data_IF_206966419898
#
_entry.id   IF_206966419898
#
_cell.length_a   1.000
_cell.length_b   1.000
_cell.length_c   1.000
_cell.angle_alpha   90.00
_cell.angle_beta   90.00
_cell.angle_gamma   90.00
#
_symmetry.space_group_name_H-M   'P 1'
#
loop_
_entity.id
_entity.type
_entity.pdbx_description
1 polymer ?
#
# COMPACT_ATOMS: atom_id res chain seq x y z
N UNK A 1 11.47 9.53 -17.24
CA UNK A 1 10.82 9.62 -16.03
C UNK A 1 9.60 10.49 -16.40
N UNK A 2 8.28 10.92 -15.67
CA UNK A 2 7.26 11.99 -15.69
C UNK A 2 7.86 12.87 -14.82
N UNK A 3 7.32 14.37 -14.66
CA UNK A 3 7.55 15.32 -13.97
C UNK A 3 7.29 14.66 -12.23
N UNK A 4 6.14 13.98 -12.28
CA UNK A 4 5.79 13.54 -10.78
C UNK A 4 6.72 12.09 -10.70
N UNK A 5 7.20 11.47 -11.23
CA UNK A 5 8.46 10.21 -10.83
C UNK A 5 9.61 11.30 -10.72
N UNK A 6 10.20 12.20 -11.45
CA UNK A 6 11.43 12.99 -11.45
C UNK A 6 11.27 13.98 -10.08
N UNK A 7 10.26 14.51 -9.57
CA UNK A 7 10.03 15.31 -8.26
C UNK A 7 10.31 14.39 -6.79
N UNK A 8 9.08 13.32 -7.17
CA UNK A 8 9.15 12.65 -5.83
C UNK A 8 10.77 11.76 -6.13
N UNK A 9 11.28 11.29 -6.91
CA UNK A 9 12.81 10.79 -6.73
C UNK A 9 13.66 11.77 -5.84
N UNK A 10 13.70 12.83 -6.52
CA UNK A 10 14.18 14.20 -6.19
C UNK A 10 14.26 14.43 -4.79
N UNK A 11 13.01 14.58 -4.19
CA UNK A 11 12.92 14.60 -3.03
C UNK A 11 12.76 13.28 -1.93
N UNK A 12 12.96 12.90 -2.63
CA UNK A 12 14.13 11.52 -1.40
C UNK A 12 15.43 11.07 -1.72
N UNK A 13 15.88 11.75 -2.95
CA UNK A 13 17.57 11.59 -2.84
C UNK A 13 18.02 12.90 -1.78
N UNK A 14 17.11 14.45 -2.16
CA UNK A 14 17.65 15.07 -1.18
C UNK A 14 17.46 15.06 0.13
N UNK A 15 16.12 14.39 0.34
CA UNK A 15 15.94 13.80 2.24
C UNK A 15 17.02 13.31 2.42
N UNK A 16 17.60 12.01 1.82
CA UNK A 16 18.41 11.17 2.41
C UNK A 16 19.83 11.87 2.25
N UNK A 17 20.49 12.40 1.51
CA UNK A 17 21.45 13.14 1.24
C UNK A 17 22.03 13.98 2.47
N UNK A 18 20.60 14.91 2.94
CA UNK A 18 20.81 15.14 3.90
C UNK A 18 20.52 14.42 5.49
N UNK A 19 20.23 13.53 5.56
CA UNK A 19 19.93 12.86 6.78
C UNK A 19 21.55 11.81 6.63
N UNK A 20 21.91 11.54 5.56
CA UNK A 20 23.65 11.28 5.72
C UNK A 20 24.56 11.97 5.84
N UNK A 21 24.47 13.01 5.43
CA UNK A 21 25.14 14.38 5.88
C UNK A 21 25.41 14.47 7.61
N UNK A 22 24.34 14.14 8.15
CA UNK A 22 23.93 14.45 9.51
C UNK A 22 24.53 13.44 10.37
N UNK A 23 24.52 11.90 9.62
CA UNK A 23 24.84 10.85 10.57
C UNK A 23 23.30 10.11 10.66
N UNK A 24 22.21 10.17 10.40
CA UNK A 24 21.32 9.80 10.50
C UNK A 24 20.56 8.52 9.63
N UNK A 25 19.96 7.66 9.76
CA UNK A 25 19.15 6.44 8.87
C UNK A 25 18.66 7.28 8.01
N UNK A 26 18.91 6.57 6.24
CA UNK A 26 18.59 6.74 5.58
C UNK A 26 16.55 6.36 5.61
N UNK A 27 15.17 7.15 4.47
CA UNK A 27 14.15 7.19 4.83
C UNK A 27 14.12 5.96 3.57
N UNK A 28 13.38 4.91 4.00
CA UNK A 28 13.27 3.60 2.91
C UNK A 28 12.13 3.34 2.50
N UNK A 29 11.19 3.77 1.80
CA UNK A 29 10.00 3.40 1.62
C UNK A 29 9.45 1.85 0.59
N UNK A 30 9.35 1.07 1.92
CA UNK A 30 8.81 -0.38 1.13
C UNK A 30 7.70 -0.16 -0.65
N UNK A 31 7.90 -1.02 -1.12
CA UNK A 31 6.57 -0.79 -2.22
C UNK A 31 5.51 -0.99 -1.96
N UNK A 32 5.19 -1.72 -0.69
CA UNK A 32 3.67 -1.62 -0.36
C UNK A 32 3.08 -0.21 -0.04
N UNK A 33 4.08 0.40 0.47
CA UNK A 33 3.53 1.64 0.86
C UNK A 33 3.36 3.16 0.57
N UNK A 34 3.94 3.02 -1.16
CA UNK A 34 4.00 4.27 -1.99
C UNK A 34 4.53 3.71 -3.46
N UNK A 35 4.20 4.34 -4.69
CA UNK A 35 4.22 4.28 -5.84
C UNK A 35 5.90 4.82 -5.69
N UNK A 36 6.50 5.39 -5.38
CA UNK A 36 7.17 5.84 -4.86
C UNK A 36 8.60 4.66 -4.51
N UNK A 37 8.01 4.59 -3.74
CA UNK A 37 8.77 2.71 -3.06
C UNK A 37 9.20 1.73 -3.88
N UNK A 38 7.76 1.11 -4.72
CA UNK A 38 7.70 0.54 -6.53
C UNK A 38 8.75 1.31 -6.89
N UNK A 39 8.90 2.59 -7.47
CA UNK A 39 9.73 2.89 -8.30
C UNK A 39 11.06 3.13 -8.10
N UNK A 40 11.17 3.26 -7.05
CA UNK A 40 12.73 2.96 -6.37
C UNK A 40 13.52 1.52 -6.56
N UNK A 41 12.58 0.56 -6.10
CA UNK A 41 12.75 -0.52 -6.37
C UNK A 41 13.01 -1.20 -7.18
N UNK A 42 11.89 -0.91 -8.31
CA UNK A 42 12.12 -1.04 -9.59
C UNK A 42 13.16 -0.77 -10.47
N UNK A 43 13.82 0.45 -10.03
CA UNK A 43 14.95 0.75 -11.13
C UNK A 43 16.70 0.36 -10.24
N UNK A 44 16.61 -0.02 -8.90
CA UNK A 44 17.46 -0.54 -8.65
C UNK A 44 17.53 -1.99 -8.86
N UNK A 45 16.65 -2.71 -8.82
CA UNK A 45 16.40 -4.18 -9.18
C UNK A 45 16.33 -5.06 -10.37
N UNK A 46 15.44 -3.73 -10.89
CA UNK A 46 15.45 -4.80 -11.72
C UNK A 46 16.05 -4.27 -13.67
N UNK A 47 16.94 -2.91 -13.12
CA UNK A 47 17.27 -1.75 -14.30
C UNK A 47 16.29 -1.45 -15.50
N UNK A 48 16.35 -0.12 -15.93
CA UNK A 48 15.62 0.07 -16.75
C UNK A 48 16.62 0.63 -18.28
N UNK A 49 16.21 0.07 -19.80
CA UNK A 49 16.94 0.20 -20.62
C UNK A 49 16.15 1.64 -21.39
N UNK A 50 14.49 1.71 -20.87
CA UNK A 50 13.97 2.34 -21.69
C UNK A 50 13.52 3.67 -20.22
N UNK A 51 12.90 5.02 -20.49
CA UNK A 51 12.40 5.72 -19.92
C UNK A 51 11.24 5.19 -18.84
N UNK A 52 11.20 4.87 -17.37
CA UNK A 52 10.65 4.46 -17.07
C UNK A 52 9.57 5.40 -16.30
N UNK A 53 8.14 4.80 -16.62
CA UNK A 53 6.48 5.33 -16.80
C UNK A 53 6.35 4.61 -15.12
N UNK A 54 5.87 5.26 -14.17
CA UNK A 54 5.09 4.93 -13.11
C UNK A 54 3.30 4.70 -13.50
N UNK A 55 2.86 3.42 -13.69
CA UNK A 55 1.19 3.08 -13.71
C UNK A 55 1.30 2.38 -12.83
N UNK A 56 -0.42 1.87 -12.48
CA UNK A 56 -0.73 1.53 -11.56
C UNK A 56 -0.53 -0.25 -11.56
N UNK A 57 -0.42 -0.46 -13.20
CA UNK A 57 0.02 -1.81 -13.40
C UNK A 57 1.52 -2.40 -12.80
N UNK A 58 1.92 -1.64 -12.35
CA UNK A 58 3.47 -1.91 -12.17
C UNK A 58 3.52 -2.21 -10.55
N UNK A 59 2.40 -1.73 -9.39
CA UNK A 59 2.42 -2.17 -8.36
C UNK A 59 1.59 -3.25 -8.19
N UNK A 60 1.83 -4.34 -7.60
CA UNK A 60 1.29 -5.26 -6.90
C UNK A 60 0.02 -5.13 -5.97
N UNK A 61 0.12 -3.84 -5.73
CA UNK A 61 -0.16 -3.66 -4.22
C UNK A 61 -1.52 -2.02 -4.67
N UNK A 62 -2.06 -2.25 -6.19
CA UNK A 62 -2.57 -0.78 -6.63
C UNK A 62 -4.06 -0.72 -5.78
N UNK A 63 -4.61 -1.95 -4.87
CA UNK A 63 -5.92 -1.81 -4.35
C UNK A 63 -5.72 -1.30 -3.00
N UNK A 64 -4.51 -0.86 -2.22
CA UNK A 64 -3.85 -0.53 -1.24
C UNK A 64 -2.96 1.18 -1.24
N UNK A 65 -2.21 1.30 -2.62
CA UNK A 65 -1.69 2.26 -2.69
C UNK A 65 -2.92 3.07 -4.39
N UNK A 66 -4.23 3.96 -3.10
CA UNK A 66 -4.74 4.76 -3.63
C UNK A 66 -4.34 6.19 -3.91
N UNK A 67 -5.10 6.79 -4.71
CA UNK A 67 -4.68 8.33 -4.78
C UNK A 67 -5.51 9.22 -3.85
N UNK A 68 -6.51 8.19 -3.14
CA UNK A 68 -7.74 9.50 -2.25
C UNK A 68 -7.10 8.90 -0.63
N UNK A 69 -6.08 7.63 -0.61
CA UNK A 69 -5.96 7.67 0.68
C UNK A 69 -4.08 7.67 1.02
N UNK A 70 -3.70 8.67 0.06
CA UNK A 70 -2.06 8.77 -0.23
C UNK A 70 -1.71 9.92 0.86
N UNK A 71 -2.67 10.34 1.53
CA UNK A 71 -2.02 10.84 2.78
C UNK A 71 -2.62 10.29 4.00
N UNK A 72 -3.33 9.14 4.40
CA UNK A 72 -3.16 8.39 5.27
C UNK A 72 -1.82 7.53 5.46
N UNK A 73 -1.18 7.14 4.27
CA UNK A 73 0.11 6.23 4.05
C UNK A 73 1.09 7.44 4.19
N UNK A 74 1.02 8.35 3.98
CA UNK A 74 2.58 9.28 3.62
C UNK A 74 2.11 10.01 4.73
N UNK A 75 1.63 11.28 4.99
CA UNK A 75 1.93 12.27 5.99
C UNK A 75 2.32 11.77 7.04
N UNK A 76 2.02 10.79 7.88
CA UNK A 76 2.71 10.64 8.91
C UNK A 76 4.03 10.50 9.03
N UNK A 77 4.70 9.79 7.82
CA UNK A 77 6.48 9.03 7.32
C UNK A 77 6.76 11.03 6.79
N UNK A 78 6.16 11.46 6.14
CA UNK A 78 6.13 13.18 6.04
C UNK A 78 6.35 13.55 7.58
N UNK A 79 5.82 13.80 8.46
CA UNK A 79 5.82 14.32 10.08
C UNK A 79 7.18 13.79 10.88
N UNK A 80 6.98 12.50 10.61
CA UNK A 80 8.34 12.39 11.26
C UNK A 80 9.91 12.45 10.60
N UNK A 81 9.85 12.79 9.85
CA UNK A 81 10.99 13.13 9.02
C UNK A 81 10.83 14.64 8.40
N UNK A 82 10.01 15.63 9.18
CA UNK A 82 10.28 17.10 9.36
C UNK A 82 9.45 17.60 7.71
N UNK A 83 8.92 16.82 7.08
CA UNK A 83 8.80 17.35 6.11
C UNK A 83 7.33 18.15 5.67
N UNK A 84 6.62 17.58 7.23
CA UNK A 84 5.02 18.13 7.46
C UNK A 84 5.04 19.10 8.61
N UNK A 85 4.62 19.90 7.94
CA UNK A 85 4.58 21.50 9.24
C UNK A 85 3.32 21.27 10.08
N UNK A 86 3.36 22.15 11.24
CA UNK A 86 2.38 22.05 12.07
C UNK A 86 0.73 22.31 10.98
N UNK A 87 0.37 22.71 10.73
CA UNK A 87 -0.43 23.31 10.00
C UNK A 87 -1.37 22.24 8.82
N UNK A 88 -0.20 21.69 7.47
CA UNK A 88 -0.67 20.59 7.47
C UNK A 88 -0.68 19.22 8.43
N UNK A 89 -0.17 19.05 9.25
CA UNK A 89 -0.46 17.83 10.05
C UNK A 89 -1.50 18.18 10.79
N UNK A 90 -1.98 19.12 11.78
CA UNK A 90 -3.48 19.75 11.72
C UNK A 90 -4.85 18.71 11.07
N UNK A 91 -4.51 19.50 9.96
CA UNK A 91 -5.43 19.53 9.37
C UNK A 91 -5.87 17.97 8.43
N UNK A 92 -4.69 17.18 8.51
CA UNK A 92 -4.95 15.89 8.20
C UNK A 92 -5.48 14.72 9.29
N UNK A 93 -5.03 15.42 11.35
CA UNK A 93 -5.68 15.17 11.78
C UNK A 93 -7.01 14.88 11.77
N UNK A 94 -7.67 16.41 11.85
CA UNK A 94 -8.63 16.69 11.57
C UNK A 94 -9.48 16.02 10.84
N UNK A 95 -9.08 15.51 9.57
CA UNK A 95 -10.01 14.49 8.45
C UNK A 95 -9.89 13.57 8.89
N UNK A 96 -8.61 12.82 9.49
CA UNK A 96 -8.98 11.48 9.91
C UNK A 96 -9.99 11.31 11.43
N UNK A 97 -10.27 12.00 11.90
CA UNK A 97 -11.07 12.24 12.97
C UNK A 97 -12.77 12.13 12.18
N UNK A 98 -12.55 12.94 11.56
CA UNK A 98 -13.45 13.17 10.91
C UNK A 98 -14.12 11.86 10.16
N UNK A 99 -13.48 10.70 9.59
CA UNK A 99 -13.46 9.89 8.74
C UNK A 99 -13.93 8.57 10.08
N UNK A 100 -12.92 8.58 11.19
CA UNK A 100 -13.09 8.01 12.22
C UNK A 100 -14.28 7.89 12.85
N UNK A 101 -14.76 9.15 12.99
CA UNK A 101 -16.05 9.56 13.78
C UNK A 101 -17.56 8.98 12.71
N UNK A 102 -17.43 9.36 11.62
CA UNK A 102 -18.40 8.45 10.58
C UNK A 102 -18.42 7.31 10.40
N UNK A 103 -17.26 6.23 10.27
CA UNK A 103 -17.28 5.01 9.98
C UNK A 103 -17.86 4.65 11.71
N UNK A 104 -17.93 5.04 13.08
CA UNK A 104 -18.15 4.94 13.92
C UNK A 104 -19.76 4.93 14.10
N UNK A 105 -20.16 6.03 13.48
CA UNK A 105 -21.51 6.68 13.33
C UNK A 105 -22.56 5.24 12.36
N UNK A 106 -22.10 4.75 11.09
CA UNK A 106 -21.97 3.66 10.25
C UNK A 106 -21.97 2.51 10.65
N UNK A 107 -20.81 2.18 11.63
CA UNK A 107 -21.28 1.14 12.51
C UNK A 107 -22.09 1.34 13.44
N UNK A 108 -22.52 2.27 14.02
CA UNK A 108 -23.57 1.91 15.26
C UNK A 108 -24.84 2.02 14.57
N UNK A 109 -25.36 2.66 13.44
CA UNK A 109 -26.27 2.42 12.88
C UNK A 109 -26.82 1.62 11.85
N UNK A 110 -28.35 1.37 12.33
CA UNK A 110 -28.79 -0.11 12.02
C UNK A 110 -30.43 0.17 11.47
N UNK A 111 -30.56 -0.21 9.72
CA UNK A 111 -31.57 0.25 9.28
C UNK A 111 -32.60 -0.32 9.20
N UNK A 112 -33.72 -0.11 9.35
CA UNK A 112 -34.59 -1.23 8.88
C UNK A 112 -34.84 -1.77 7.70
N UNK A 113 -35.11 -2.84 7.57
CA UNK A 113 -35.45 -3.22 6.01
C UNK A 113 -36.67 -2.61 5.10
N UNK A 114 -37.53 -2.12 5.66
CA UNK A 114 -38.81 -1.31 5.30
C UNK A 114 -38.25 -0.03 4.88
N UNK A 115 -37.12 0.49 5.50
CA UNK A 115 -36.56 1.79 5.27
C UNK A 115 -36.03 1.67 4.14
N UNK A 116 -35.40 0.83 4.08
CA UNK A 116 -34.08 1.05 2.88
C UNK A 116 -34.47 0.29 1.60
N UNK A 117 -35.57 -0.76 1.85
CA UNK A 117 -36.42 -0.73 0.21
C UNK A 117 -37.30 0.29 -0.44
N UNK A 118 -37.62 0.81 0.66
CA UNK A 118 -38.51 2.53 -0.16
C UNK A 118 -37.63 3.11 -0.47
N UNK A 119 -36.29 3.55 0.11
CA UNK A 119 -35.02 4.09 -0.30
C UNK A 119 -34.69 3.78 -1.27
N UNK A 120 -34.70 2.83 -1.76
CA UNK A 120 -33.88 1.78 -3.12
C UNK A 120 -34.93 2.02 -4.08
N UNK A 121 -36.38 2.08 -3.78
CA UNK A 121 -37.57 1.82 -4.55
C UNK A 121 -37.30 3.71 -5.36
N UNK A 122 -37.34 4.31 -4.38
CA UNK A 122 -37.02 5.97 -4.79
C UNK A 122 -36.24 5.96 -5.38
N UNK A 123 -35.04 5.59 -5.27
CA UNK A 123 -33.64 5.37 -6.14
C UNK A 123 -33.69 4.93 -7.61
N UNK A 124 -34.86 3.73 -7.78
CA UNK A 124 -34.83 3.36 -9.07
C UNK A 124 -33.88 1.98 -9.04
N UNK A 125 -33.44 1.57 -7.38
CA UNK A 125 -32.52 0.45 -7.71
C UNK A 125 -33.44 -0.95 -7.14
N UNK A 126 -33.17 -2.04 -7.60
CA UNK A 126 -33.77 -3.54 -6.91
C UNK A 126 -33.85 -3.47 -5.22
N UNK A 127 -34.47 -3.55 -5.21
CA UNK A 127 -34.88 -3.95 -3.61
C UNK A 127 -34.04 -4.60 -2.54
N UNK A 128 -33.05 -4.44 -1.61
CA UNK A 128 -32.34 -5.28 -0.87
C UNK A 128 -33.40 -6.05 -0.52
N UNK A 129 -32.75 -7.40 0.06
CA UNK A 129 -33.52 -8.30 0.93
C UNK A 129 -33.57 -7.92 2.04
N UNK A 130 -32.84 -7.21 3.07
CA UNK A 130 -32.58 -7.46 4.64
C UNK A 130 -32.20 -6.36 4.86
N UNK A 131 -32.62 -5.28 5.68
CA UNK A 131 -31.83 -4.13 6.52
C UNK A 131 -30.62 -4.75 7.17
N UNK A 132 -30.09 -3.67 7.58
CA UNK A 132 -28.62 -4.16 8.57
C UNK A 132 -28.06 -3.01 9.20
N UNK A 133 -26.55 -3.38 9.47
CA UNK A 133 -25.62 -2.11 9.73
C UNK A 133 -25.74 -1.05 8.50
N UNK A 134 -25.48 -0.24 8.72
CA UNK A 134 -24.79 0.94 7.66
C UNK A 134 -23.81 0.53 6.74
N UNK A 135 -23.17 0.29 7.78
CA UNK A 135 -21.52 -0.36 7.04
C UNK A 135 -20.94 -1.38 6.58
N UNK A 136 -22.22 -2.55 6.80
CA UNK A 136 -22.35 -3.43 6.20
C UNK A 136 -23.04 -3.45 4.93
N UNK A 137 -24.02 -2.37 5.00
CA UNK A 137 -24.94 -2.41 3.75
C UNK A 137 -24.30 -1.63 2.89
N UNK A 138 -23.80 -0.87 3.08
CA UNK A 138 -22.12 -0.11 2.15
C UNK A 138 -21.14 -0.82 1.24
N UNK A 139 -21.04 -1.94 2.21
CA UNK A 139 -20.14 -2.85 1.15
C UNK A 139 -20.81 -3.80 0.09
N UNK A 140 -22.37 -3.42 -0.21
CA UNK A 140 -22.98 -3.73 -1.39
C UNK A 140 -22.61 -2.94 -2.39
N UNK A 141 -22.26 -3.21 -4.08
CA UNK A 141 -22.08 -2.55 -5.21
C UNK A 141 -23.45 -1.62 -5.31
N UNK A 142 -24.65 -1.58 -5.31
CA UNK A 142 -25.60 -1.16 -5.31
C UNK A 142 -25.94 0.06 -4.39
N UNK A 143 -25.45 0.01 -2.96
CA UNK A 143 -25.73 0.86 -2.20
C UNK A 143 -24.39 1.96 -1.99
N UNK A 144 -24.59 3.03 -2.28
CA UNK A 144 -23.87 4.36 -2.51
C UNK A 144 -23.53 5.17 -0.46
N UNK A 145 -22.95 5.74 -0.24
CA UNK A 145 -23.00 6.80 0.66
C UNK A 145 -24.18 7.68 0.94
N UNK A 146 -25.16 8.43 -0.52
CA UNK A 146 -25.46 9.33 -0.30
C UNK A 146 -26.56 8.39 0.02
N UNK A 147 -27.41 7.41 -0.64
CA UNK A 147 -28.69 6.72 -0.44
C UNK A 147 -28.83 6.27 1.29
N UNK A 148 -27.89 5.47 1.91
CA UNK A 148 -27.51 5.58 3.55
C UNK A 148 -27.50 6.97 3.85
N UNK A 149 -26.92 8.00 3.63
CA UNK A 149 -27.27 9.52 4.25
C UNK A 149 -28.41 10.04 4.11
N UNK A 150 -29.46 10.05 2.98
CA UNK A 150 -30.44 9.93 3.03
C UNK A 150 -31.72 9.39 3.94
N UNK A 151 -31.00 8.75 4.62
CA UNK A 151 -32.21 8.15 5.90
C UNK A 151 -31.49 8.31 6.81
N UNK A 152 -30.66 8.49 7.35
CA UNK A 152 -29.46 8.86 8.84
C UNK A 152 -28.87 10.35 8.77
N UNK A 153 -29.15 10.68 7.78
CA UNK A 153 -28.80 12.02 7.65
C UNK A 153 -26.78 11.58 7.22
N UNK A 154 -26.32 13.25 6.33
CA UNK A 154 -24.72 13.56 6.47
C UNK A 154 -24.08 13.22 7.69
N UNK A 155 -22.80 12.94 7.81
CA UNK A 155 -21.84 13.00 8.72
C UNK A 155 -21.34 14.33 9.14
N UNK A 156 -21.11 14.78 10.27
CA UNK A 156 -20.98 16.02 11.14
C UNK A 156 -18.80 16.05 10.15
N UNK A 157 -18.76 17.49 9.15
CA UNK A 157 -17.85 17.60 8.71
C UNK A 157 -17.48 16.56 7.76
N UNK A 158 -18.11 15.51 6.77
CA UNK A 158 -18.32 14.63 5.69
C UNK A 158 -18.46 15.63 4.18
N UNK A 159 -17.57 15.92 3.71
CA UNK A 159 -17.83 16.43 2.34
C UNK A 159 -18.16 15.11 1.63
N UNK A 160 -18.54 15.39 -0.06
CA UNK A 160 -18.79 14.51 -1.01
C UNK A 160 -17.52 13.86 -0.90
N UNK A 161 -16.00 14.19 -1.32
CA UNK A 161 -15.21 14.19 -1.63
C UNK A 161 -14.87 12.51 -0.06
N UNK A 162 -14.97 12.91 0.98
CA UNK A 162 -14.63 12.67 2.60
C UNK A 162 -15.81 10.95 2.44
N UNK A 163 -16.79 11.45 1.73
CA UNK A 163 -17.80 9.76 1.70
C UNK A 163 -17.38 8.93 0.73
N UNK A 164 -16.88 9.24 -0.73
CA UNK A 164 -16.49 8.84 -1.60
C UNK A 164 -15.94 7.86 -1.30
N UNK A 165 -14.84 8.14 -0.42
CA UNK A 165 -13.58 7.79 -0.14
C UNK A 165 -13.28 7.05 0.95
N UNK A 166 -14.40 7.25 1.95
CA UNK A 166 -14.95 6.20 2.83
C UNK A 166 -15.66 5.28 2.52
N UNK A 167 -16.79 5.19 1.58
CA UNK A 167 -17.37 4.37 0.75
C UNK A 167 -16.50 3.48 0.10
N UNK A 168 -15.10 3.84 -0.53
CA UNK A 168 -14.10 2.83 -1.20
C UNK A 168 -13.69 2.19 -0.09
N UNK A 169 -13.17 2.77 0.71
CA UNK A 169 -12.87 1.81 2.10
C UNK A 169 -13.19 1.12 2.12
N UNK A 170 -14.59 0.93 2.89
CA UNK A 170 -15.51 0.19 3.22
C UNK A 170 -15.92 -0.87 2.23
N UNK A 171 -16.04 -0.42 0.87
CA UNK A 171 -16.39 -1.73 -0.30
C UNK A 171 -14.92 -2.09 -0.71
N UNK A 172 -13.86 -1.88 -0.14
CA UNK A 172 -12.52 -2.65 -0.53
C UNK A 172 -12.02 -2.88 0.52
N UNK A 173 -12.48 -3.38 1.63
CA UNK A 173 -12.12 -3.64 3.08
C UNK A 173 -11.86 -4.83 3.47
N UNK A 174 -12.36 -5.82 2.77
CA UNK A 174 -12.11 -7.19 2.08
C UNK A 174 -11.20 -7.52 1.47
N UNK A 175 -11.08 -6.95 0.17
CA UNK A 175 -9.80 -7.11 -0.47
C UNK A 175 -8.32 -6.63 -0.02
N UNK A 176 -8.37 -5.46 0.52
CA UNK A 176 -7.42 -4.90 1.30
C UNK A 176 -6.49 -6.12 2.21
N UNK A 177 -8.01 -6.41 2.52
CA UNK A 177 -7.66 -7.40 4.64
C UNK A 177 -7.01 -8.72 3.66
N UNK A 178 -7.44 -9.09 2.35
CA UNK A 178 -6.99 -9.92 1.51
C UNK A 178 -4.74 -9.94 1.51
N UNK A 179 -4.80 -8.97 0.04
CA UNK A 179 -4.03 -8.43 -0.18
C UNK A 179 -2.93 -7.87 1.24
N UNK A 180 -3.02 -7.52 2.65
CA UNK A 180 -2.42 -7.16 3.38
C UNK A 180 -1.74 -8.55 4.03
N UNK A 181 -2.23 -9.73 4.31
CA UNK A 181 -1.91 -10.99 4.34
C UNK A 181 -0.77 -11.19 3.36
N UNK A 182 -1.15 -11.37 2.22
CA UNK A 182 0.15 -11.60 0.84
C UNK A 182 1.48 -10.20 1.37
N UNK A 183 1.05 -9.26 1.35
CA UNK A 183 2.27 -8.43 2.30
C UNK A 183 2.87 -8.85 3.46
N UNK A 184 2.26 -9.13 4.57
CA UNK A 184 3.24 -9.90 5.53
C UNK A 184 3.49 -10.90 5.44
N UNK A 185 3.06 -11.95 4.06
CA UNK A 185 4.02 -12.56 3.65
C UNK A 185 5.24 -12.66 3.14
N UNK A 186 5.44 -11.19 2.00
CA UNK A 186 6.31 -10.76 1.48
C UNK A 186 7.00 -10.20 2.23
N UNK A 187 7.09 -9.67 3.28
CA UNK A 187 7.35 -8.69 4.02
C UNK A 187 8.51 -9.90 5.33
N UNK A 188 8.14 -11.11 5.68
CA UNK A 188 9.09 -11.95 5.99
C UNK A 188 10.30 -11.94 4.75
N UNK A 189 10.30 -12.33 3.67
CA UNK A 189 11.33 -12.02 2.25
C UNK A 189 11.86 -10.81 2.41
N UNK A 190 11.45 -9.93 2.85
CA UNK A 190 12.27 -8.39 3.14
C UNK A 190 12.99 -8.19 3.85
N UNK A 191 12.66 -9.04 5.42
CA UNK A 191 13.31 -9.07 6.44
C UNK A 191 14.62 -9.89 6.06
N UNK A 192 14.26 -10.75 5.80
CA UNK A 192 15.72 -11.84 5.63
C UNK A 192 16.86 -11.08 4.65
N UNK A 193 17.29 -10.15 5.61
CA UNK A 193 18.92 -10.26 5.08
C UNK A 193 19.69 -10.84 4.28
N UNK A 194 20.41 -10.45 3.32
CA UNK A 194 21.74 -10.84 2.44
C UNK A 194 23.12 -10.42 2.45
N UNK A 195 23.37 -11.20 3.63
CA UNK A 195 25.04 -10.33 3.39
C UNK A 195 25.95 -10.06 2.14
N UNK A 196 26.35 -8.76 2.34
CA UNK A 196 26.87 -8.20 1.35
C UNK A 196 27.98 -8.72 0.25
N UNK A 197 29.06 -9.82 1.06
CA UNK A 197 29.81 -10.79 1.27
C UNK A 197 29.48 -12.04 0.39
N UNK A 198 28.18 -12.62 1.03
CA UNK A 198 27.27 -13.93 0.20
C UNK A 198 27.55 -14.16 -1.21
N UNK A 199 28.29 -15.55 -0.79
CA UNK A 199 28.73 -16.30 -1.83
C UNK A 199 27.67 -16.97 -3.00
N UNK A 200 26.96 -16.07 -3.95
CA UNK A 200 25.75 -16.90 -4.85
C UNK A 200 26.98 -17.90 -5.77
N UNK A 201 28.10 -17.87 -5.82
CA UNK A 201 28.53 -18.71 -7.26
C UNK A 201 28.75 -19.82 -6.66
N UNK A 202 28.96 -20.55 -5.22
CA UNK A 202 29.01 -21.65 -4.42
C UNK A 202 27.84 -22.17 -4.40
N UNK A 203 26.70 -21.88 -4.70
CA UNK A 203 25.40 -22.04 -4.28
C UNK A 203 25.29 -23.20 -5.09
N UNK A 204 24.45 -24.61 -4.33
CA UNK A 204 24.11 -25.52 -5.38
C UNK A 204 22.52 -25.37 -5.61
N UNK A 205 21.79 -25.75 -6.27
CA UNK A 205 20.47 -25.82 -6.81
C UNK A 205 19.60 -24.12 -7.16
N UNK A 206 20.85 -23.17 -7.64
CA UNK A 206 20.53 -22.15 -8.13
C UNK A 206 20.33 -22.44 -9.57
N UNK A 207 19.50 -21.96 -10.67
CA UNK A 207 20.01 -21.68 -12.21
C UNK A 207 21.29 -21.18 -12.16
N UNK A 208 21.68 -21.17 -13.25
CA UNK A 208 23.00 -20.46 -14.19
C UNK A 208 22.64 -19.10 -13.93
N UNK A 209 21.27 -18.62 -15.04
CA UNK A 209 20.64 -17.53 -14.88
C UNK A 209 20.57 -16.65 -13.68
N UNK A 210 19.70 -17.11 -12.61
CA UNK A 210 19.43 -16.46 -11.25
C UNK A 210 20.82 -16.40 -10.84
N UNK A 211 21.99 -17.59 -10.69
CA UNK A 211 22.99 -17.13 -9.85
C UNK A 211 23.73 -15.87 -10.51
N UNK A 212 23.80 -15.64 -11.94
CA UNK A 212 24.60 -14.45 -12.58
C UNK A 212 24.14 -13.13 -12.76
N UNK A 213 22.66 -13.53 -12.08
CA UNK A 213 21.96 -12.01 -11.93
C UNK A 213 22.01 -11.51 -10.88
N UNK A 214 21.88 -12.60 -9.77
CA UNK A 214 22.21 -12.55 -8.41
C UNK A 214 23.33 -11.66 -7.77
N UNK A 215 24.35 -12.28 -8.51
CA UNK A 215 26.06 -12.21 -8.40
C UNK A 215 26.17 -10.37 -8.68
N UNK A 216 25.18 -10.27 -9.52
CA UNK A 216 25.39 -8.78 -10.26
C UNK A 216 24.66 -7.83 -9.72
N UNK A 217 23.18 -8.23 -9.44
CA UNK A 217 22.51 -6.75 -8.76
C UNK A 217 22.95 -7.02 -7.09
N UNK A 218 22.82 -7.89 -6.64
CA UNK A 218 23.45 -8.37 -5.66
C UNK A 218 22.11 -7.35 -4.16
N UNK A 219 20.63 -8.21 -4.43
CA UNK A 219 20.32 -7.59 -3.42
C UNK A 219 20.19 -7.76 -2.35
N UNK A 220 19.38 -6.47 -1.41
CA UNK A 220 19.91 -6.91 0.02
C UNK A 220 18.87 -7.64 1.01
N UNK A 221 18.17 -8.26 0.33
CA UNK A 221 16.98 -9.06 1.25
C UNK A 221 16.44 -10.04 0.02
N UNK A 222 15.61 -11.40 0.24
CA UNK A 222 14.99 -12.20 -0.32
C UNK A 222 14.10 -11.32 -1.29
N UNK A 223 13.32 -10.89 -0.62
CA UNK A 223 12.06 -10.10 -1.52
C UNK A 223 12.98 -9.21 -2.61
N UNK A 224 13.56 -8.92 -2.78
CA UNK A 224 14.06 -8.38 -3.82
C UNK A 224 14.93 -9.03 -4.66
N UNK A 225 15.51 -10.33 -4.16
CA UNK A 225 16.02 -11.17 -4.94
C UNK A 225 15.00 -12.10 -5.88
N UNK A 226 13.47 -12.12 -5.06
CA UNK A 226 12.76 -12.92 -6.00
C UNK A 226 12.01 -11.77 -6.94
N UNK A 227 12.25 -10.61 -6.96
CA UNK A 227 11.51 -9.18 -8.04
C UNK A 227 12.50 -9.19 -9.24
N UNK A 228 13.86 -9.84 -9.14
CA UNK A 228 14.33 -10.10 -10.17
C UNK A 228 14.29 -10.46 -11.29
N UNK A 229 14.39 -10.67 -12.76
CA UNK A 229 13.59 -11.07 -13.84
C UNK A 229 14.77 -12.10 -13.76
N UNK A 230 14.13 -13.75 -13.99
CA UNK A 230 14.96 -14.82 -14.27
C UNK A 230 15.18 -15.52 -12.97
N UNK A 231 15.30 -14.88 -11.98
CA UNK A 231 15.32 -15.48 -10.42
C UNK A 231 13.85 -16.52 -10.48
N UNK A 232 13.70 -17.76 -10.07
CA UNK A 232 12.23 -18.10 -10.02
C UNK A 232 11.62 -18.62 -8.36
N UNK A 233 10.57 -18.53 -7.57
CA UNK A 233 10.85 -18.78 -6.51
C UNK A 233 11.05 -20.29 -5.73
N UNK A 234 11.59 -21.10 -6.74
CA UNK A 234 12.52 -22.25 -6.11
C UNK A 234 14.23 -21.49 -6.24
N UNK A 235 14.49 -20.55 -6.93
CA UNK A 235 15.48 -20.07 -6.50
C UNK A 235 15.80 -19.15 -4.97
N UNK A 236 14.33 -18.71 -4.99
CA UNK A 236 14.35 -17.61 -3.54
C UNK A 236 14.20 -18.60 -2.43
N UNK A 237 13.86 -19.51 -2.58
CA UNK A 237 13.28 -20.89 -1.15
C UNK A 237 15.07 -21.48 -1.19
N UNK A 238 15.76 -21.95 -2.53
CA UNK A 238 17.34 -22.57 -1.98
C UNK A 238 18.17 -21.35 -1.40
N UNK A 239 18.30 -20.20 -1.98
CA UNK A 239 18.85 -19.12 -1.40
C UNK A 239 18.31 -19.06 0.20
N UNK A 240 17.23 -18.85 0.73
CA UNK A 240 16.50 -18.76 2.16
C UNK A 240 16.92 -20.18 2.71
N UNK A 241 17.27 -21.58 2.15
CA UNK A 241 17.58 -22.16 3.13
C UNK A 241 19.27 -21.90 3.25
N UNK A 242 20.21 -21.72 2.54
CA UNK A 242 21.29 -21.08 2.38
C UNK A 242 21.98 -20.54 3.20
N UNK A 243 21.08 -19.01 3.64
CA UNK A 243 20.87 -18.35 4.57
C UNK A 243 20.68 -18.53 5.92
N UNK A 244 19.66 -19.62 5.94
CA UNK A 244 19.91 -20.41 7.87
C UNK A 244 20.38 -21.25 7.98
N UNK A 245 21.33 -21.58 6.63
CA UNK A 245 22.36 -22.35 7.33
C UNK A 245 23.94 -21.66 7.32
N UNK A 246 23.90 -20.74 7.01
CA UNK A 246 25.03 -19.69 7.44
C UNK A 246 24.74 -19.40 8.77
N UNK A 247 23.64 -18.84 9.19
CA UNK A 247 23.53 -18.11 10.29
C UNK A 247 23.98 -19.47 11.52
N UNK A 248 23.91 -20.54 11.45
CA UNK A 248 23.62 -21.49 12.45
C UNK A 248 25.95 -21.84 12.56
N UNK A 249 26.51 -21.17 11.66
CA UNK A 249 27.72 -21.31 11.76
C UNK A 249 28.67 -20.48 12.33
#
# INVERSE_FOLDING_TARGET
SGYEEAAAQGLLAGLNAARNALGESQLILPRQSSYLGTLVDDLVTKGVMDPYRMMTSRSEYRLTLRQDNADTRLTPIGREYGLVQDDRWTKYQQTQAVLDAERRRLHDAHLRTADLRAAMEAAGLAPAAEGGIAEELLRRPEIDYPLIAGMIGWGEGITPMLAERLETEIKYAGYIARQDRMIHEVARHEKTLIPEDFSYTELTGLTLEAREKLARIRPKNLGQAGRIPGVSPSDVAQLSIALVAQDKT
#
